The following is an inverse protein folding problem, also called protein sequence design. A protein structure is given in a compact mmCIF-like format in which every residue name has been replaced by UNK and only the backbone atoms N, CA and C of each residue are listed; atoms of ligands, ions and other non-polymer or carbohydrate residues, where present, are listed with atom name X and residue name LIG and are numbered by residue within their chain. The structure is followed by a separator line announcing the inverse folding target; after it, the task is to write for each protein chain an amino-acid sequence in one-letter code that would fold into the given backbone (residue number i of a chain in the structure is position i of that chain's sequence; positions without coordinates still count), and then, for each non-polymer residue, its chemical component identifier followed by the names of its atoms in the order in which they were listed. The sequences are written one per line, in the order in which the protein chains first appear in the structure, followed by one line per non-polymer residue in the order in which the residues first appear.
data_IF_341800116871
#
_entry.id   IF_341800116871
#
_cell.length_a   1.000
_cell.length_b   1.000
_cell.length_c   1.000
_cell.angle_alpha   90.00
_cell.angle_beta   90.00
_cell.angle_gamma   90.00
#
_symmetry.space_group_name_H-M   'P 1'
#
loop_
_entity.id
_entity.type
_entity.pdbx_description
1 polymer ?
#
# COMPACT_ATOMS: atom_id res chain seq x y z
N UNK A 1 27.97 -23.43 -18.61
CA UNK A 1 27.02 -22.53 -19.37
C UNK A 1 25.39 -22.87 -18.24
N UNK A 2 25.65 -23.96 -17.10
CA UNK A 2 24.83 -23.94 -15.80
C UNK A 2 25.01 -22.97 -15.14
N UNK A 3 25.75 -22.85 -14.32
CA UNK A 3 26.08 -22.08 -12.95
C UNK A 3 25.39 -20.66 -12.77
N UNK A 4 25.77 -20.12 -13.96
CA UNK A 4 25.27 -18.50 -13.94
C UNK A 4 23.27 -18.59 -13.89
N UNK A 5 22.60 -19.07 -14.90
CA UNK A 5 21.52 -19.46 -15.43
C UNK A 5 20.47 -19.44 -13.73
N UNK A 6 21.33 -20.59 -12.81
CA UNK A 6 20.86 -20.45 -11.41
C UNK A 6 20.90 -19.59 -10.81
N UNK A 7 22.02 -19.00 -10.73
CA UNK A 7 22.11 -17.61 -10.11
C UNK A 7 21.18 -16.37 -10.98
N UNK A 8 21.22 -16.52 -11.89
CA UNK A 8 20.10 -15.50 -12.30
C UNK A 8 18.85 -16.04 -12.03
N UNK A 9 18.20 -17.26 -12.09
CA UNK A 9 17.01 -17.60 -11.54
C UNK A 9 17.08 -17.56 -9.86
N UNK A 10 17.58 -17.57 -9.45
CA UNK A 10 17.67 -17.17 -7.33
C UNK A 10 17.75 -15.88 -7.70
N UNK A 11 17.52 -14.52 -8.24
CA UNK A 11 17.56 -13.47 -7.95
C UNK A 11 16.12 -13.10 -8.22
N UNK A 12 15.72 -13.92 -10.31
CA UNK A 12 14.70 -13.44 -10.22
C UNK A 12 12.83 -14.01 -9.03
N UNK A 13 13.54 -15.06 -8.10
CA UNK A 13 12.90 -15.42 -7.30
C UNK A 13 12.77 -14.69 -6.46
N UNK A 14 13.84 -13.64 -5.57
CA UNK A 14 13.80 -12.85 -4.36
C UNK A 14 13.29 -11.51 -5.14
N UNK A 15 13.24 -11.17 -6.65
CA UNK A 15 12.44 -10.17 -6.94
C UNK A 15 10.56 -10.33 -6.79
N UNK A 16 10.85 -11.53 -7.28
CA UNK A 16 9.00 -12.25 -7.43
C UNK A 16 8.40 -12.09 -5.80
N UNK A 17 9.36 -12.93 -5.36
CA UNK A 17 8.67 -12.79 -3.43
C UNK A 17 8.81 -11.22 -2.87
N UNK A 18 9.68 -10.30 -2.87
CA UNK A 18 9.59 -9.13 -2.51
C UNK A 18 8.25 -8.53 -3.16
N UNK A 19 8.08 -8.77 -4.52
CA UNK A 19 7.12 -7.57 -5.48
C UNK A 19 5.79 -8.32 -4.92
N UNK A 20 6.03 -9.95 -4.44
CA UNK A 20 4.26 -10.32 -3.88
C UNK A 20 4.61 -10.11 -2.45
N UNK A 21 5.00 -9.74 -1.45
CA UNK A 21 4.66 -9.18 -0.17
C UNK A 21 4.14 -7.53 -0.20
N UNK A 22 4.58 -6.71 -0.82
CA UNK A 22 3.96 -5.81 -1.25
C UNK A 22 3.07 -5.36 -2.02
N UNK A 23 2.57 -6.36 -3.08
CA UNK A 23 1.34 -6.36 -3.36
C UNK A 23 0.01 -6.84 -2.32
N UNK A 24 0.77 -7.69 -1.62
CA UNK A 24 -0.72 -8.14 -0.68
C UNK A 24 -0.82 -6.69 0.57
N UNK A 25 0.12 -6.56 0.70
CA UNK A 25 0.33 -5.22 1.59
C UNK A 25 -0.79 -3.86 0.46
N UNK A 26 -0.74 -3.74 -0.66
CA UNK A 26 -0.88 -3.03 -1.42
C UNK A 26 -2.58 -3.06 -1.50
N UNK A 27 -2.68 -4.74 -1.85
CA UNK A 27 -4.10 -5.04 -1.37
C UNK A 27 -5.34 -4.77 -0.24
N UNK A 28 -4.29 -5.60 0.68
CA UNK A 28 -4.32 -4.36 2.34
C UNK A 28 -5.23 -2.91 2.32
N UNK A 29 -4.09 -2.26 1.64
CA UNK A 29 -4.59 -0.99 1.95
C UNK A 29 -5.73 -0.44 1.01
N UNK A 30 -5.93 -0.81 -0.09
CA UNK A 30 -7.36 -0.85 -1.02
C UNK A 30 -8.26 -1.29 -0.54
N UNK A 31 -8.30 -2.74 0.30
CA UNK A 31 -9.40 -3.08 0.95
C UNK A 31 -10.31 -1.96 2.23
N UNK A 32 -8.94 -1.76 2.94
CA UNK A 32 -9.54 -0.90 3.82
C UNK A 32 -9.96 0.39 3.28
N UNK A 33 -9.12 1.26 2.45
CA UNK A 33 -9.60 2.30 1.96
C UNK A 33 -11.28 2.20 1.16
N UNK A 34 -11.40 1.44 0.29
CA UNK A 34 -13.11 0.98 0.07
C UNK A 34 -13.69 0.89 1.05
N UNK A 35 -13.32 0.19 2.77
CA UNK A 35 -13.95 -0.13 3.67
C UNK A 35 -14.35 1.79 4.13
N UNK A 36 -13.53 2.43 4.31
CA UNK A 36 -13.69 4.02 4.71
C UNK A 36 -14.65 4.91 4.38
N UNK A 37 -14.85 4.54 2.30
CA UNK A 37 -15.49 5.17 1.41
C UNK A 37 -16.78 4.59 1.79
N UNK A 38 -17.52 3.88 2.00
CA UNK A 38 -18.19 2.74 2.03
C UNK A 38 -19.11 3.36 3.62
N UNK A 39 -17.71 3.34 4.70
CA UNK A 39 -18.35 4.24 6.01
C UNK A 39 -19.15 5.43 5.46
N UNK A 40 -18.16 6.52 5.03
CA UNK A 40 -18.10 7.66 4.61
C UNK A 40 -19.72 7.85 3.71
N UNK A 41 -20.21 7.03 2.89
CA UNK A 41 -21.05 6.75 1.94
C UNK A 41 -22.55 6.37 3.22
N UNK A 42 -22.09 5.58 3.93
CA UNK A 42 -23.07 5.35 4.99
C UNK A 42 -23.24 6.61 6.02
N UNK A 43 -22.71 7.28 5.86
CA UNK A 43 -22.80 8.27 7.31
C UNK A 43 -22.21 8.11 8.83
N UNK A 44 -21.66 6.66 8.71
CA UNK A 44 -21.18 6.23 9.54
C UNK A 44 -19.37 6.56 9.69
N UNK A 45 -19.63 8.02 10.60
CA UNK A 45 -18.25 8.56 10.93
C UNK A 45 -17.18 8.09 12.23
N UNK A 46 -18.00 6.94 12.78
CA UNK A 46 -16.81 6.20 13.75
C UNK A 46 -16.34 5.35 13.13
N UNK A 47 -16.96 4.72 11.78
CA UNK A 47 -16.28 3.93 10.76
C UNK A 47 -15.37 4.14 10.12
N UNK A 48 -15.80 5.32 9.40
CA UNK A 48 -14.66 6.00 8.63
C UNK A 48 -13.41 6.66 8.98
N UNK A 49 -13.48 7.00 10.59
CA UNK A 49 -12.21 7.57 11.45
C UNK A 49 -11.52 6.65 11.89
N UNK A 50 -12.32 5.27 12.21
CA UNK A 50 -11.56 3.99 12.58
C UNK A 50 -10.55 3.77 11.32
N UNK A 51 -11.16 3.47 10.33
CA UNK A 51 -10.04 3.01 8.51
C UNK A 51 -9.26 3.94 8.46
N UNK A 52 -9.54 5.17 8.16
CA UNK A 52 -8.75 6.42 8.33
C UNK A 52 -7.35 6.17 9.01
N UNK A 53 -7.57 6.10 10.39
CA UNK A 53 -7.12 6.41 11.12
C UNK A 53 -5.74 4.71 11.22
N UNK A 54 -6.33 3.90 10.55
CA UNK A 54 -5.31 2.57 10.75
C UNK A 54 -4.78 2.91 9.38
N UNK A 55 -5.57 2.99 8.17
CA UNK A 55 -4.95 3.46 7.10
C UNK A 55 -3.15 4.10 7.45
N UNK A 56 -3.18 5.24 8.12
CA UNK A 56 -2.52 6.42 8.01
C UNK A 56 -1.10 5.79 9.37
N UNK A 57 -1.93 5.54 10.16
CA UNK A 57 -1.40 5.16 11.58
C UNK A 57 -0.38 3.43 11.48
N UNK A 58 -0.97 2.75 10.57
CA UNK A 58 0.03 1.58 10.10
C UNK A 58 -0.19 0.86 9.22
N UNK A 59 -0.72 0.88 8.06
CA UNK A 59 -0.89 0.24 6.67
C UNK A 59 -0.05 0.84 6.23
N UNK A 60 -0.45 2.07 5.71
CA UNK A 60 0.93 3.06 4.54
C UNK A 60 2.11 2.83 4.99
N UNK A 61 2.22 3.45 6.72
CA UNK A 61 3.32 3.59 6.88
C UNK A 61 4.53 2.08 6.88
N UNK A 62 3.62 0.85 7.01
CA UNK A 62 4.15 -0.21 6.85
C UNK A 62 4.84 -0.74 5.73
N UNK A 63 3.77 -0.79 4.54
CA UNK A 63 4.36 -0.73 3.34
C UNK A 63 5.31 0.45 2.73
N UNK A 64 5.25 1.57 3.28
CA UNK A 64 6.76 2.20 2.82
C UNK A 64 8.08 1.64 4.09
N UNK A 65 7.86 1.14 4.72
CA UNK A 65 9.11 0.89 5.19
C UNK A 65 9.53 -0.78 3.89
N UNK A 66 8.71 -1.67 4.25
CA UNK A 66 8.87 -2.72 3.22
C UNK A 66 9.52 -2.04 1.69
N UNK A 67 8.78 -1.21 1.28
CA UNK A 67 9.53 -0.46 0.01
C UNK A 67 10.75 0.09 -0.13
N UNK A 68 11.06 0.92 1.21
CA UNK A 68 12.51 1.41 1.71
C UNK A 68 13.57 0.05 1.76
N UNK A 69 13.18 -0.50 2.76
CA UNK A 69 14.09 -1.70 3.33
C UNK A 69 14.24 -2.82 2.42
N UNK A 70 13.44 -3.21 1.64
CA UNK A 70 13.79 -4.19 0.45
C UNK A 70 13.19 -4.01 -1.35
N UNK A 71 12.66 -2.74 -1.04
CA UNK A 71 11.77 -3.10 -2.31
C UNK A 71 13.27 -2.50 -3.67
N UNK A 72 14.32 -2.23 -3.10
CA UNK A 72 15.47 -1.60 -4.06
C UNK A 72 15.89 -3.31 -4.44
N UNK A 73 15.54 -4.58 -3.71
CA UNK A 73 15.77 -5.62 -4.44
C UNK A 73 15.23 -6.15 -5.93
N UNK A 74 13.92 -5.53 -6.07
CA UNK A 74 13.28 -5.75 -6.68
C UNK A 74 12.35 -4.25 -7.55
N UNK A 75 13.51 -3.73 -8.47
CA UNK A 75 13.81 -2.15 -9.10
C UNK A 75 12.73 -1.95 -9.97
N UNK A 76 12.27 -2.96 -10.47
CA UNK A 76 11.11 -2.58 -11.40
C UNK A 76 9.75 -2.40 -10.92
N UNK A 77 9.49 -2.53 -9.94
CA UNK A 77 8.06 -2.55 -8.82
C UNK A 77 8.32 -1.46 -7.62
N UNK A 78 9.63 -1.14 -7.41
CA UNK A 78 9.61 -0.44 -5.94
C UNK A 78 9.38 1.45 -6.71
N UNK A 79 9.51 1.80 -7.46
CA UNK A 79 8.68 2.98 -8.00
C UNK A 79 7.24 2.97 -7.82
N UNK A 80 6.68 1.83 -8.80
CA UNK A 80 4.93 1.85 -8.41
C UNK A 80 4.37 1.72 -7.40
N UNK A 81 5.30 1.06 -5.91
CA UNK A 81 4.35 1.47 -4.48
C UNK A 81 5.14 1.98 -3.94
N UNK A 82 5.98 3.04 -4.72
CA UNK A 82 5.82 4.70 -4.03
C UNK A 82 4.81 5.43 -4.43
N UNK A 83 4.58 5.23 -5.58
CA UNK A 83 3.29 5.79 -6.49
C UNK A 83 2.11 5.33 -6.02
N UNK A 84 1.69 4.27 -5.34
CA UNK A 84 0.58 3.74 -4.82
C UNK A 84 0.72 4.12 -3.39
N UNK A 85 1.67 4.64 -2.67
CA UNK A 85 1.60 5.36 -1.39
C UNK A 85 0.84 6.28 -1.68
N UNK A 86 1.41 7.41 -2.27
CA UNK A 86 1.40 9.18 -2.60
C UNK A 86 -0.18 9.12 -2.87
N UNK A 87 -0.30 8.18 -4.01
CA UNK A 87 -1.37 8.48 -4.53
C UNK A 87 -2.77 7.55 -3.23
N UNK A 88 -2.45 6.45 -2.28
CA UNK A 88 -3.42 6.56 -1.26
C UNK A 88 -3.43 7.91 0.22
N UNK A 89 -2.47 8.06 0.35
CA UNK A 89 -2.13 9.35 0.93
C UNK A 89 -3.27 10.51 0.66
N UNK A 90 -3.04 10.98 -0.78
CA UNK A 90 -3.62 11.71 -1.20
C UNK A 90 -5.39 11.22 -1.41
N UNK A 91 -5.43 10.16 -1.81
CA UNK A 91 -6.98 9.57 -0.75
C UNK A 91 -7.48 9.98 -0.02
N UNK A 92 -6.71 9.44 1.12
CA UNK A 92 -7.11 9.90 2.76
C UNK A 92 -7.58 11.33 3.10
N UNK A 93 -6.21 12.81 2.19
CA UNK A 93 -6.96 13.59 2.54
C UNK A 93 -8.23 14.07 1.94
N UNK A 94 -8.44 13.37 0.52
CA UNK A 94 -9.55 13.77 0.42
C UNK A 94 -11.04 13.34 1.01
N UNK A 95 -10.49 12.25 1.98
CA UNK A 95 -11.68 11.23 3.01
C UNK A 95 -11.68 11.84 3.58
N UNK A 96 -10.89 12.68 4.25
CA UNK A 96 -11.30 13.79 5.72
C UNK A 96 -12.02 14.83 4.76
N UNK A 97 -11.52 14.96 3.94
CA UNK A 97 -12.47 16.59 3.51
C UNK A 97 -13.76 16.16 3.39
N UNK A 98 -14.03 15.14 2.62
CA UNK A 98 -15.33 14.79 2.50
C UNK A 98 -16.12 14.66 4.50
N UNK A 99 -15.11 14.08 5.02
CA UNK A 99 -16.16 13.88 6.04
C UNK A 99 -15.90 15.17 7.08
N UNK A 100 -15.25 16.34 6.84
CA UNK A 100 -15.31 17.06 7.53
C UNK A 100 -15.83 18.86 7.38
N UNK A 101 -15.85 18.61 5.64
CA UNK A 101 -16.68 19.50 5.03
C UNK A 101 -18.20 19.67 5.29
N UNK A 102 -18.47 18.59 6.00
CA UNK A 102 -20.09 18.60 6.38
C UNK A 102 -19.98 19.03 7.29
N UNK A 103 -19.36 19.72 8.57
CA UNK A 103 -19.71 20.38 9.54
C UNK A 103 -19.54 22.19 9.84
#
# INVERSE_FOLDING_TARGET
MVAWLLILQGVANVMEVITFVQFIEEEAIQSASLGVFLAIRGKSYRGASLGMTLLRGTLIPHLKDINLAVGWMAPYSQGCFADFILATETNLDIYEELLFAHK
#
